data_IF_448783136633
#
_entry.id   IF_448783136633
#
_cell.length_a   1.000
_cell.length_b   1.000
_cell.length_c   1.000
_cell.angle_alpha   90.00
_cell.angle_beta   90.00
_cell.angle_gamma   90.00
#
_symmetry.space_group_name_H-M   'P 1'
#
loop_
_entity.id
_entity.type
_entity.pdbx_description
1 polymer ?
#
# COMPACT_ATOMS: atom_id res chain seq x y z
N UNK A 1 -0.10 -16.12 3.47
CA UNK A 1 1.03 -16.14 2.49
C UNK A 1 0.42 -16.64 2.01
N UNK A 2 0.76 -16.67 0.46
CA UNK A 2 0.74 -17.66 -0.76
C UNK A 2 1.68 -18.47 -1.25
N UNK A 3 1.85 -19.65 -2.49
CA UNK A 3 2.52 -20.01 -2.62
C UNK A 3 4.19 -19.93 -2.34
N UNK A 4 4.20 -18.67 -3.44
CA UNK A 4 5.81 -18.22 -3.22
C UNK A 4 6.07 -17.48 -2.31
N UNK A 5 5.13 -16.37 -1.72
CA UNK A 5 5.42 -15.98 -0.50
C UNK A 5 5.86 -14.44 -0.74
N UNK A 6 4.97 -13.81 -1.87
CA UNK A 6 4.94 -12.42 -2.17
C UNK A 6 3.91 -11.92 -1.70
N UNK A 7 2.74 -12.35 -1.52
CA UNK A 7 1.51 -11.67 -0.89
C UNK A 7 1.46 -12.06 0.19
N UNK A 8 0.80 -11.27 1.41
CA UNK A 8 0.18 -11.42 2.77
C UNK A 8 -1.12 -10.78 2.86
N UNK A 9 -2.28 -11.42 3.38
CA UNK A 9 -3.56 -10.87 3.89
C UNK A 9 -3.25 -11.85 5.40
N UNK A 10 -3.95 -10.83 5.96
CA UNK A 10 -3.71 -10.93 7.76
C UNK A 10 -5.24 -11.16 8.29
N UNK A 11 -5.57 -11.50 9.08
CA UNK A 11 -6.77 -11.51 9.96
C UNK A 11 -6.66 -10.83 10.74
N UNK A 12 -7.56 -9.82 11.99
CA UNK A 12 -7.60 -9.89 13.08
C UNK A 12 -8.25 -10.00 13.77
N UNK A 13 -8.14 -9.84 15.27
CA UNK A 13 -9.17 -10.28 16.44
C UNK A 13 -10.53 -11.05 16.46
N UNK A 14 -11.34 -10.23 15.68
CA UNK A 14 -12.87 -10.24 15.25
C UNK A 14 -12.65 -11.70 14.80
N UNK A 15 -11.71 -12.11 13.34
CA UNK A 15 -11.65 -12.78 12.20
C UNK A 15 -12.29 -12.05 10.98
N UNK A 16 -11.82 -10.63 11.10
CA UNK A 16 -12.12 -9.95 9.94
C UNK A 16 -10.95 -9.88 8.93
N UNK A 17 -11.03 -10.18 7.49
CA UNK A 17 -9.61 -10.05 6.55
C UNK A 17 -9.13 -8.42 6.72
N UNK A 18 -7.92 -8.84 6.69
CA UNK A 18 -7.57 -7.44 6.59
C UNK A 18 -6.61 -7.26 5.03
N UNK A 19 -7.21 -6.63 4.39
CA UNK A 19 -6.60 -6.24 2.69
C UNK A 19 -5.42 -5.83 2.58
N UNK A 20 -4.56 -5.75 1.18
CA UNK A 20 -3.31 -5.07 0.85
C UNK A 20 -3.86 -3.77 0.65
N UNK A 21 -4.87 -3.17 0.95
CA UNK A 21 -4.98 -1.34 1.37
C UNK A 21 -5.23 -1.18 2.52
N UNK A 22 -5.57 -1.90 3.50
CA UNK A 22 -5.57 -1.88 4.77
C UNK A 22 -4.42 -2.26 5.25
N UNK A 23 -3.41 -3.52 4.66
CA UNK A 23 -1.90 -2.93 5.43
C UNK A 23 -1.26 -1.68 4.78
N UNK A 24 -1.61 -1.46 3.32
CA UNK A 24 -0.55 -0.21 3.04
C UNK A 24 -0.95 1.09 3.67
N UNK A 25 -1.87 1.13 4.16
CA UNK A 25 -2.23 2.36 4.78
C UNK A 25 -1.59 2.15 6.45
N UNK A 26 -1.50 0.71 7.17
CA UNK A 26 -1.08 0.60 8.30
C UNK A 26 0.44 0.93 7.85
N UNK A 27 1.24 0.47 7.42
CA UNK A 27 2.50 0.55 7.10
C UNK A 27 2.79 2.43 6.64
N UNK A 28 1.97 2.67 5.92
CA UNK A 28 2.45 4.26 5.67
C UNK A 28 2.14 5.37 7.25
N UNK A 29 1.39 5.43 7.86
CA UNK A 29 0.97 5.59 9.02
C UNK A 29 2.04 5.46 9.97
N UNK A 30 2.69 4.26 10.13
CA UNK A 30 4.02 3.94 10.75
C UNK A 30 5.00 4.65 10.70
N UNK A 31 5.71 4.62 8.69
CA UNK A 31 6.53 5.26 8.34
C UNK A 31 6.70 6.66 8.52
N UNK A 32 4.75 7.60 8.84
CA UNK A 32 5.17 8.39 8.85
C UNK A 32 5.13 9.28 10.07
N UNK A 33 4.73 8.44 11.44
CA UNK A 33 5.03 8.74 12.59
C UNK A 33 6.47 8.85 12.99
N UNK A 34 6.86 7.76 12.63
CA UNK A 34 8.43 6.96 12.51
C UNK A 34 9.30 8.25 11.82
N UNK A 35 8.62 9.23 11.12
CA UNK A 35 9.48 9.70 10.11
C UNK A 35 10.51 9.53 9.17
N UNK A 36 9.90 8.06 8.49
CA UNK A 36 10.84 7.24 7.53
C UNK A 36 9.99 7.37 6.21
N UNK A 37 9.13 8.01 6.13
CA UNK A 37 7.96 7.60 5.26
C UNK A 37 8.79 8.46 4.13
N UNK A 38 8.84 7.89 2.75
CA UNK A 38 9.83 8.88 1.99
C UNK A 38 8.63 9.14 0.83
N UNK A 39 8.14 10.44 0.63
CA UNK A 39 7.52 10.71 -0.47
C UNK A 39 5.50 10.30 -0.06
N UNK A 40 4.97 9.06 -0.78
CA UNK A 40 3.90 8.53 -0.89
C UNK A 40 3.54 7.39 -0.97
N UNK A 41 2.37 6.99 -1.04
CA UNK A 41 1.99 5.22 -1.65
C UNK A 41 1.50 5.10 -2.91
N UNK A 42 1.86 4.24 -3.67
CA UNK A 42 1.63 3.80 -5.00
C UNK A 42 0.60 2.89 -4.58
N UNK A 43 -0.77 2.94 -5.24
CA UNK A 43 -1.83 1.69 -5.43
C UNK A 43 -2.34 1.42 -7.12
N UNK A 44 -3.00 0.72 -7.29
CA UNK A 44 -3.49 0.51 -8.25
C UNK A 44 -4.81 0.98 -8.63
N UNK A 45 -5.34 0.71 -10.10
CA UNK A 45 -6.44 1.43 -9.80
C UNK A 45 -7.92 0.40 -9.51
N UNK A 46 -7.39 -0.67 -9.14
CA UNK A 46 -8.05 -1.05 -7.63
C UNK A 46 -7.97 -1.43 -6.36
N UNK A 47 -7.31 0.04 -5.59
CA UNK A 47 -7.18 0.13 -4.73
C UNK A 47 -8.56 0.95 -4.05
N UNK A 48 -9.14 0.75 -2.95
CA UNK A 48 -10.16 1.39 -2.70
C UNK A 48 -10.65 3.17 -2.40
N UNK A 49 -11.23 3.11 -2.54
CA UNK A 49 -11.46 4.71 -2.23
C UNK A 49 -11.03 5.18 -1.12
N UNK A 50 -11.20 4.21 0.00
CA UNK A 50 -11.30 4.56 1.47
C UNK A 50 -9.98 4.85 1.90
N UNK A 51 -8.72 4.13 1.22
CA UNK A 51 -7.29 4.10 1.21
C UNK A 51 -7.18 5.37 0.58
N UNK A 52 -7.43 5.91 -0.47
CA UNK A 52 -7.14 7.27 -0.85
C UNK A 52 -7.79 7.93 0.28
N UNK A 53 -8.78 8.19 0.62
CA UNK A 53 -9.87 9.37 1.88
C UNK A 53 -8.21 8.99 3.01
N UNK A 54 -8.33 8.27 3.39
CA UNK A 54 -7.49 7.74 4.54
C UNK A 54 -5.86 8.26 4.67
N UNK A 55 -5.21 8.53 3.77
CA UNK A 55 -3.91 8.58 3.07
C UNK A 55 -4.28 10.26 3.19
N UNK A 56 -5.46 10.29 2.52
CA UNK A 56 -5.32 12.39 2.35
C UNK A 56 -5.41 12.34 3.79
N UNK A 57 -6.13 12.39 4.42
CA UNK A 57 -6.32 12.72 5.91
C UNK A 57 -5.28 12.81 6.51
N UNK A 58 -4.45 12.05 6.47
CA UNK A 58 -2.80 12.32 6.84
C UNK A 58 -1.75 13.02 5.86
N UNK A 59 -2.26 13.72 4.79
CA UNK A 59 -1.89 14.34 3.54
C UNK A 59 -0.37 13.46 3.06
N UNK A 60 -0.65 12.13 3.32
CA UNK A 60 0.33 11.29 2.77
C UNK A 60 0.09 11.35 1.00
N UNK A 61 0.99 11.68 0.04
CA UNK A 61 0.71 11.79 -1.23
C UNK A 61 0.01 10.13 -1.90
N UNK A 62 -0.72 10.37 -2.38
CA UNK A 62 -1.55 8.85 -3.39
C UNK A 62 -1.52 8.67 -5.01
N UNK A 63 -0.77 8.01 -5.28
CA UNK A 63 -0.66 7.46 -6.79
C UNK A 63 -1.46 5.97 -7.32
N UNK A 64 -2.06 6.22 -8.21
CA UNK A 64 -2.64 5.16 -9.01
C UNK A 64 -2.23 4.66 -9.97
N UNK A 65 -1.46 3.32 -10.07
CA UNK A 65 -0.98 3.04 -11.38
C UNK A 65 -1.89 2.03 -11.75
N UNK A 66 -1.49 1.71 -13.37
CA UNK A 66 -2.21 0.51 -13.76
C UNK A 66 -2.07 -0.75 -12.56
N UNK A 67 -2.69 -1.72 -13.29
CA UNK A 67 -3.23 -3.01 -12.50
C UNK A 67 -1.63 -4.18 -12.83
N UNK A 68 -1.04 -4.41 -11.60
CA UNK A 68 0.22 -5.02 -11.69
C UNK A 68 1.05 -4.66 -11.16
N UNK A 69 2.08 -5.51 -10.50
CA UNK A 69 3.16 -5.16 -9.61
C UNK A 69 4.37 -4.20 -10.50
N UNK A 70 4.63 -4.22 -11.56
CA UNK A 70 5.54 -3.97 -12.59
C UNK A 70 5.33 -2.20 -12.68
N UNK A 71 3.90 -1.64 -12.37
CA UNK A 71 3.46 -0.63 -12.64
C UNK A 71 3.40 0.10 -11.27
N UNK A 72 3.28 -0.52 -10.49
CA UNK A 72 3.63 -0.49 -8.94
C UNK A 72 5.24 0.30 -9.10
N UNK A 73 5.82 -1.05 -9.66
CA UNK A 73 7.63 -0.40 -9.09
C UNK A 73 7.84 0.56 -10.39
N UNK A 74 7.21 0.78 -11.40
CA UNK A 74 7.35 1.82 -12.21
C UNK A 74 7.49 3.06 -11.52
N UNK A 75 6.20 3.38 -11.17
CA UNK A 75 5.80 4.51 -10.33
C UNK A 75 6.59 5.09 -8.81
N UNK A 76 6.99 3.70 -8.47
CA UNK A 76 8.12 4.07 -6.84
C UNK A 76 9.55 4.60 -7.65
N UNK A 77 9.66 4.02 -8.67
CA UNK A 77 11.10 4.32 -9.32
C UNK A 77 11.24 5.66 -10.14
N UNK A 78 10.08 6.17 -9.94
CA UNK A 78 9.83 7.28 -11.16
C UNK A 78 10.20 8.56 -10.15
N UNK A 79 9.18 7.89 -8.68
CA UNK A 79 9.18 9.27 -7.72
C UNK A 79 10.37 9.16 -6.78
N UNK A 80 10.92 7.81 -6.81
CA UNK A 80 12.05 7.90 -5.70
C UNK A 80 11.03 7.32 -4.13
N UNK A 81 9.61 6.73 -4.36
CA UNK A 81 9.18 6.39 -3.42
C UNK A 81 9.35 4.84 -2.88
N UNK A 82 8.93 4.66 -1.60
CA UNK A 82 9.56 3.49 -1.53
C UNK A 82 8.55 2.33 -1.14
N UNK A 83 6.83 2.62 -0.75
CA UNK A 83 5.84 2.38 -0.02
C UNK A 83 5.12 2.19 -1.13
N UNK A 84 4.85 0.56 -2.33
CA UNK A 84 3.29 0.50 -2.76
C UNK A 84 3.15 -0.83 -2.38
N UNK A 85 1.67 -1.00 -3.59
CA UNK A 85 1.38 -2.53 -3.31
C UNK A 85 0.07 -2.45 -4.25
N UNK A 86 -0.93 -4.09 -3.88
CA UNK A 86 -2.03 -4.08 -4.43
C UNK A 86 -2.61 -4.38 -3.55
N UNK A 87 -4.32 -4.46 -3.65
CA UNK A 87 -4.98 -4.87 -3.03
C UNK A 87 -4.71 -6.50 -2.09
N UNK A 88 -4.67 -7.04 -3.46
CA UNK A 88 -4.29 -8.44 -3.30
C UNK A 88 -3.14 -8.69 -2.34
N UNK A 89 -2.30 -8.46 -1.99
CA UNK A 89 -1.78 -8.03 -0.52
C UNK A 89 0.13 -7.92 -1.16
N UNK A 90 0.38 -7.70 -2.44
CA UNK A 90 1.53 -8.09 -2.79
C UNK A 90 2.36 -6.61 -2.80
N UNK A 91 2.61 -6.60 -1.45
CA UNK A 91 3.54 -5.12 -0.90
C UNK A 91 4.93 -4.89 -1.12
N UNK A 92 4.89 -3.83 -1.57
CA UNK A 92 6.65 -3.26 -1.69
C UNK A 92 6.99 -1.98 -0.78
N UNK A 93 8.10 -2.33 0.58
CA UNK A 93 7.96 -1.01 1.34
C UNK A 93 9.65 -1.04 1.67
#
# INVERSE_FOLDING_TARGET
FDGDGDRVMMVDHTGAVVDGDELLFLIARDLQESGRLQGGVVGTLMSNLGLELALQELHIPFVRAKVGDRYVMAELLARNWMLGGENSGHIVC
#
